data_IF_932311915001
#
_entry.id   IF_932311915001
#
_cell.length_a   1.000
_cell.length_b   1.000
_cell.length_c   1.000
_cell.angle_alpha   90.00
_cell.angle_beta   90.00
_cell.angle_gamma   90.00
#
_symmetry.space_group_name_H-M   'P 1'
#
loop_
_entity.id
_entity.type
_entity.pdbx_description
1 polymer ?
#
# COMPACT_ATOMS: atom_id res chain seq x y z
N UNK A 1 -4.68 8.19 -23.37
CA UNK A 1 -4.33 9.47 -22.49
C UNK A 1 -3.47 9.58 -21.91
N UNK A 2 -2.17 9.84 -21.89
CA UNK A 2 -0.85 9.80 -21.18
C UNK A 2 -1.66 10.55 -19.55
N UNK A 3 -1.46 10.03 -18.65
CA UNK A 3 -1.63 10.22 -17.71
C UNK A 3 -0.46 10.97 -17.06
N UNK A 4 -0.99 12.20 -16.81
CA UNK A 4 0.31 13.31 -16.93
C UNK A 4 0.72 13.13 -15.26
N UNK A 5 1.94 13.17 -14.68
CA UNK A 5 2.81 12.44 -13.40
C UNK A 5 2.62 13.95 -12.77
N UNK A 6 2.32 13.77 -11.74
CA UNK A 6 2.41 14.48 -10.31
C UNK A 6 3.07 14.45 -9.11
N UNK A 7 3.27 15.28 -8.29
CA UNK A 7 4.68 15.21 -7.32
C UNK A 7 3.72 14.47 -6.18
N UNK A 8 4.62 13.97 -5.17
CA UNK A 8 3.52 12.96 -4.33
C UNK A 8 3.02 13.34 -3.25
N UNK A 9 3.09 14.92 -2.85
CA UNK A 9 2.58 15.38 -1.42
C UNK A 9 1.19 15.64 -2.12
N UNK A 10 1.11 15.77 -3.75
CA UNK A 10 -0.43 15.94 -4.05
C UNK A 10 -0.99 14.78 -4.55
N UNK A 11 -0.41 13.65 -4.08
CA UNK A 11 -1.55 12.20 -4.71
C UNK A 11 -1.67 11.71 -3.20
N UNK A 12 -2.89 11.81 -2.86
CA UNK A 12 -3.74 11.42 -1.24
C UNK A 12 -3.45 9.86 -1.13
N UNK A 13 -2.88 9.35 -0.10
CA UNK A 13 -2.94 8.58 0.55
C UNK A 13 -4.15 7.75 0.18
N UNK A 14 -3.65 6.12 0.05
CA UNK A 14 -5.04 5.24 -0.19
C UNK A 14 -5.09 5.02 -1.74
N UNK A 15 -4.42 6.22 -2.55
CA UNK A 15 -4.48 6.19 -3.74
C UNK A 15 -3.37 4.98 -4.42
N UNK A 16 -3.28 4.72 -5.88
CA UNK A 16 -2.69 3.65 -6.66
C UNK A 16 -2.12 4.63 -7.37
N UNK A 17 -0.91 4.37 -7.54
CA UNK A 17 0.34 4.79 -8.80
C UNK A 17 1.05 4.21 -9.09
N UNK A 18 1.55 4.66 -10.49
CA UNK A 18 2.53 3.51 -11.27
C UNK A 18 3.98 4.67 -10.76
N UNK A 19 5.11 3.91 -10.01
CA UNK A 19 6.52 4.79 -10.21
C UNK A 19 7.42 3.56 -10.12
N UNK A 20 8.42 3.43 -10.44
CA UNK A 20 9.63 2.92 -10.24
C UNK A 20 10.69 2.89 -8.94
N UNK A 21 10.19 1.45 -8.47
CA UNK A 21 10.69 1.04 -7.15
C UNK A 21 12.04 0.30 -7.64
N UNK A 22 13.07 0.42 -7.21
CA UNK A 22 14.14 -0.83 -7.16
C UNK A 22 14.96 -0.91 -8.73
N UNK A 23 14.67 0.32 -9.72
CA UNK A 23 14.61 -0.31 -11.24
C UNK A 23 13.48 -0.75 -11.82
N UNK A 24 12.35 -1.37 -11.07
CA UNK A 24 11.11 -1.59 -11.87
C UNK A 24 10.32 -0.93 -11.59
N UNK A 25 9.28 -0.47 -12.95
CA UNK A 25 7.83 0.13 -12.70
C UNK A 25 6.90 -1.10 -11.85
N UNK A 26 6.61 -0.01 -11.71
CA UNK A 26 5.22 -0.91 -10.59
C UNK A 26 3.80 -0.05 -10.28
N UNK A 27 2.87 -0.77 -9.76
CA UNK A 27 1.40 -0.29 -9.36
C UNK A 27 1.87 -0.28 -7.74
N UNK A 28 1.88 1.08 -7.22
CA UNK A 28 1.99 0.96 -5.68
C UNK A 28 1.02 1.65 -4.98
N UNK A 29 0.63 1.18 -3.93
CA UNK A 29 -0.22 2.33 -2.88
C UNK A 29 0.36 3.05 -2.53
N UNK A 30 -0.19 4.14 -2.39
CA UNK A 30 0.74 5.36 -1.89
C UNK A 30 -0.03 5.57 -0.12
N UNK A 31 0.75 5.57 0.80
CA UNK A 31 0.94 5.51 2.02
C UNK A 31 1.07 6.46 2.66
N UNK A 32 1.14 6.96 3.84
CA UNK A 32 1.38 8.19 4.87
C UNK A 32 1.37 7.88 5.97
N UNK A 33 2.79 8.05 6.88
CA UNK A 33 2.91 7.92 8.63
C UNK A 33 3.11 9.47 8.91
N UNK A 34 2.10 9.72 9.78
CA UNK A 34 2.45 11.47 10.86
C UNK A 34 3.29 10.85 11.30
N UNK A 35 5.02 11.83 11.40
CA UNK A 35 5.60 12.01 12.35
C UNK A 35 5.52 13.13 13.55
N UNK A 36 6.34 13.48 14.17
CA UNK A 36 6.13 14.22 15.35
C UNK A 36 5.56 15.90 14.54
N UNK A 37 6.82 16.25 13.61
CA UNK A 37 6.90 17.41 13.09
C UNK A 37 6.74 17.59 11.45
N UNK A 38 6.78 16.17 11.26
CA UNK A 38 6.75 15.81 9.51
C UNK A 38 5.33 14.83 9.02
N UNK A 39 5.10 14.76 7.96
CA UNK A 39 4.20 13.52 7.21
C UNK A 39 5.23 12.99 6.42
N UNK A 40 5.35 11.17 6.59
CA UNK A 40 6.93 10.71 6.06
C UNK A 40 5.21 10.05 4.52
N UNK A 41 6.24 9.87 3.72
CA UNK A 41 5.77 9.82 1.90
C UNK A 41 5.93 7.83 2.02
N UNK A 42 5.25 7.02 1.48
CA UNK A 42 5.73 5.76 1.47
C UNK A 42 4.77 5.01 0.25
N UNK A 43 5.44 4.54 -0.35
CA UNK A 43 5.02 3.70 -1.73
C UNK A 43 4.78 1.73 -1.20
N UNK A 44 3.88 1.06 -1.10
CA UNK A 44 3.85 -0.20 -1.18
C UNK A 44 3.52 -0.41 -2.48
N UNK A 45 4.31 -2.05 -3.09
CA UNK A 45 4.59 -2.32 -4.48
C UNK A 45 3.81 -3.25 -4.68
N UNK A 46 2.39 -3.50 -5.67
CA UNK A 46 1.36 -4.30 -5.37
C UNK A 46 2.05 -4.97 -6.37
N UNK A 47 1.76 -4.60 -7.85
CA UNK A 47 2.29 -5.08 -9.19
C UNK A 47 3.54 -4.83 -9.43
N UNK A 48 4.32 -5.32 -10.49
CA UNK A 48 4.03 -6.71 -10.06
C UNK A 48 4.86 -7.46 -8.74
N UNK A 49 3.37 -8.63 -8.24
CA UNK A 49 3.74 -9.13 -6.93
C UNK A 49 4.95 -9.10 -6.43
N UNK A 50 5.73 -8.76 -5.60
CA UNK A 50 6.93 -8.84 -5.34
C UNK A 50 7.03 -11.02 -4.91
N UNK A 51 7.86 -11.24 -5.83
CA UNK A 51 7.96 -12.72 -5.46
C UNK A 51 8.69 -13.34 -4.16
N UNK A 52 8.93 -12.17 -3.25
CA UNK A 52 9.42 -12.73 -1.92
C UNK A 52 8.53 -11.26 -1.32
N UNK A 53 7.94 -12.26 -0.44
CA UNK A 53 6.54 -11.48 0.78
C UNK A 53 7.88 -10.21 1.79
N UNK A 54 9.13 -10.76 1.90
CA UNK A 54 10.21 -9.77 2.46
C UNK A 54 10.52 -7.97 1.40
N UNK A 55 10.07 -8.45 0.35
CA UNK A 55 10.40 -7.03 -0.67
C UNK A 55 8.65 -6.38 -0.71
N UNK A 56 7.76 -7.10 0.30
CA UNK A 56 6.33 -5.97 0.24
C UNK A 56 6.72 -5.34 1.79
N UNK A 57 7.30 -3.90 1.24
CA UNK A 57 7.36 -3.11 2.31
C UNK A 57 7.40 -1.94 2.19
N UNK A 58 7.49 -0.95 3.14
CA UNK A 58 7.31 0.63 3.13
C UNK A 58 8.69 1.24 1.89
N UNK A 59 8.65 1.66 1.27
CA UNK A 59 9.70 2.47 0.92
C UNK A 59 9.27 4.18 0.80
N UNK A 60 10.53 4.35 1.36
CA UNK A 60 10.12 5.51 1.58
C UNK A 60 10.82 6.10 0.69
N UNK A 61 9.47 7.80 -0.02
CA UNK A 61 9.68 8.47 -0.96
C UNK A 61 10.24 9.74 -0.63
N UNK A 62 10.61 10.63 -1.12
CA UNK A 62 10.38 12.30 -1.46
C UNK A 62 9.04 12.60 -1.64
N UNK A 63 8.82 13.86 -1.35
CA UNK A 63 7.34 14.21 -1.38
C UNK A 63 7.16 14.83 -2.55
N UNK A 64 8.42 15.42 -2.98
CA UNK A 64 8.68 15.95 -4.67
C UNK A 64 8.69 15.19 -5.67
N UNK A 65 8.93 13.88 -5.17
CA UNK A 65 8.62 12.74 -6.21
C UNK A 65 7.88 12.29 -7.32
N UNK A 66 8.29 12.19 -8.39
CA UNK A 66 7.09 12.18 -9.93
C UNK A 66 6.17 10.64 -9.73
N UNK A 67 5.25 10.94 -9.56
CA UNK A 67 4.42 9.56 -9.71
C UNK A 67 3.00 9.91 -10.57
N UNK A 68 2.98 9.12 -11.21
CA UNK A 68 2.06 8.49 -11.88
C UNK A 68 0.41 7.80 -11.42
N UNK A 69 -0.93 8.51 -11.37
CA UNK A 69 -1.50 8.07 -11.14
C UNK A 69 -2.19 6.65 -11.65
N UNK A 70 -2.67 5.35 -11.08
CA UNK A 70 -2.65 4.31 -11.40
C UNK A 70 -4.29 4.39 -11.78
N UNK A 71 -4.69 3.82 -13.30
CA UNK A 71 -5.99 3.53 -13.07
C UNK A 71 -6.83 1.78 -13.09
N UNK A 72 -6.37 1.33 -11.75
CA UNK A 72 -6.84 0.94 -10.66
C UNK A 72 -7.47 1.03 -9.30
N UNK A 73 -7.88 -0.37 -9.23
CA UNK A 73 -8.46 -0.31 -7.75
C UNK A 73 -7.83 -1.39 -6.69
N UNK A 74 -7.61 -1.24 -5.65
CA UNK A 74 -6.72 -2.28 -4.82
C UNK A 74 -8.16 -3.30 -4.30
N UNK A 75 -8.39 -4.34 -4.56
CA UNK A 75 -9.62 -4.92 -3.94
C UNK A 75 -9.96 -5.99 -2.71
N UNK A 76 -9.90 -5.87 -1.82
CA UNK A 76 -9.81 -6.90 -0.85
C UNK A 76 -11.27 -8.45 -0.96
N UNK A 77 -10.89 -9.45 -1.02
CA UNK A 77 -11.46 -10.61 -0.47
C UNK A 77 -12.10 -10.87 0.22
N UNK A 78 -12.89 -11.82 0.32
CA UNK A 78 -13.37 -12.87 1.81
C UNK A 78 -12.46 -12.76 3.05
N UNK A 79 -12.77 -12.84 3.98
CA UNK A 79 -12.04 -13.06 4.97
C UNK A 79 -12.25 -14.08 5.12
N UNK A 80 -10.14 -15.07 5.75
CA UNK A 80 -10.66 -16.12 6.12
C UNK A 80 -9.55 -16.11 8.11
N UNK A 81 -10.18 -17.61 8.21
CA UNK A 81 -9.91 -17.68 9.83
C UNK A 81 -8.50 -18.02 9.80
N UNK A 82 -7.43 -17.19 9.31
CA UNK A 82 -5.93 -17.68 9.87
C UNK A 82 -5.20 -16.75 10.10
N UNK A 83 -3.85 -17.46 10.10
CA UNK A 83 -2.97 -15.96 11.23
C UNK A 83 -2.24 -15.29 9.89
N UNK A 84 -2.23 -13.96 10.19
CA UNK A 84 -1.78 -12.79 9.22
C UNK A 84 -0.51 -13.04 9.10
N UNK A 85 0.31 -12.89 7.48
CA UNK A 85 1.71 -13.01 6.99
C UNK A 85 1.65 -11.53 6.27
N UNK A 86 2.68 -11.52 5.48
CA UNK A 86 3.08 -10.29 4.83
C UNK A 86 2.94 -10.61 3.95
N UNK A 87 1.44 -9.45 3.28
CA UNK A 87 1.16 -9.64 2.04
C UNK A 87 -0.61 -9.84 2.38
N UNK A 88 -1.08 -10.41 3.62
CA UNK A 88 -2.21 -10.16 3.99
C UNK A 88 -3.00 -8.88 4.36
N UNK A 89 -4.38 -8.94 3.73
CA UNK A 89 -5.06 -7.74 4.81
C UNK A 89 -5.40 -7.79 6.10
N UNK A 90 -5.14 -7.55 7.47
CA UNK A 90 -5.49 -7.60 8.35
C UNK A 90 -6.90 -7.13 8.72
N UNK A 91 -8.22 -7.58 8.79
CA UNK A 91 -8.90 -7.25 9.34
C UNK A 91 -10.02 -7.09 10.74
N UNK A 92 -10.00 -6.12 11.29
CA UNK A 92 -10.37 -6.08 12.66
C UNK A 92 -11.96 -4.75 12.60
N UNK A 93 -11.82 -4.43 14.14
CA UNK A 93 -12.67 -3.15 14.07
C UNK A 93 -12.09 -1.55 14.00
N UNK A 94 -10.99 -1.87 13.62
CA UNK A 94 -10.62 -0.51 13.17
C UNK A 94 -10.68 -0.35 11.74
N UNK A 95 -10.72 -1.45 10.76
CA UNK A 95 -10.65 -1.78 9.12
C UNK A 95 -9.57 -2.17 8.88
N UNK A 96 -9.55 -2.88 7.33
CA UNK A 96 -8.76 -3.40 6.40
C UNK A 96 -7.38 -3.04 6.66
N UNK A 97 -6.18 -3.70 6.72
CA UNK A 97 -4.61 -3.08 7.04
C UNK A 97 -3.77 -4.00 6.07
N UNK A 98 -3.06 -3.62 5.37
CA UNK A 98 -2.29 -4.68 4.31
C UNK A 98 -1.61 -4.52 5.54
N UNK A 99 -0.63 -5.80 5.62
CA UNK A 99 0.43 -6.11 6.29
C UNK A 99 1.89 -6.24 5.80
N UNK A 100 2.77 -5.44 5.71
CA UNK A 100 4.12 -4.87 5.12
C UNK A 100 5.08 -4.80 6.04
N UNK A 101 6.45 -5.45 5.92
CA UNK A 101 7.66 -4.65 6.54
C UNK A 101 7.87 -3.42 6.22
N UNK A 102 8.01 -2.79 7.64
CA UNK A 102 8.61 -1.69 7.90
C UNK A 102 10.01 -1.90 8.32
N UNK A 103 10.45 -0.52 7.17
CA UNK A 103 12.01 -0.36 7.24
C UNK A 103 12.79 0.24 8.51
N UNK A 104 12.43 0.93 8.90
CA UNK A 104 12.77 1.58 10.09
C UNK A 104 13.61 0.19 10.94
N UNK A 105 14.81 0.14 10.65
CA UNK A 105 16.20 -0.35 11.41
C UNK A 105 16.35 -1.29 12.31
N UNK A 106 16.73 -2.22 11.77
CA UNK A 106 17.25 -3.42 12.88
C UNK A 106 16.59 -4.62 13.25
N UNK A 107 15.34 -4.52 13.45
CA UNK A 107 14.48 -5.59 13.68
C UNK A 107 13.36 -5.75 12.70
N UNK A 108 12.83 -6.93 12.75
CA UNK A 108 11.70 -7.48 11.85
C UNK A 108 10.24 -7.30 12.01
N UNK A 109 10.28 -5.43 12.02
CA UNK A 109 8.87 -4.57 12.27
C UNK A 109 7.97 -4.88 11.39
N UNK A 110 6.64 -4.94 11.59
CA UNK A 110 5.62 -5.26 10.95
C UNK A 110 4.75 -3.72 10.70
N UNK A 111 4.56 -3.10 9.79
CA UNK A 111 3.71 -1.90 9.49
C UNK A 111 2.71 -2.32 8.79
N UNK A 112 1.18 -1.69 8.93
CA UNK A 112 -0.02 -2.24 9.12
C UNK A 112 -0.22 -0.59 7.95
N UNK A 113 -0.71 -1.05 6.43
CA UNK A 113 -1.25 0.35 5.69
C UNK A 113 -2.90 0.11 5.73
N UNK A 114 -3.64 0.90 6.46
CA UNK A 114 -4.83 0.85 5.73
C UNK A 114 -5.18 1.27 4.31
N UNK A 115 -6.10 0.29 3.70
CA UNK A 115 -6.20 -0.15 2.44
C UNK A 115 -6.94 1.31 1.54
N UNK A 116 -7.89 1.33 2.49
CA UNK A 116 -8.83 3.10 1.92
C UNK A 116 -7.49 4.32 2.43
N UNK A 117 -7.55 4.83 3.23
CA UNK A 117 -6.62 5.86 3.49
C UNK A 117 -5.16 6.34 3.38
N UNK A 118 -4.33 4.98 3.23
CA UNK A 118 -3.16 4.72 2.93
C UNK A 118 -2.57 4.85 4.01
N UNK A 119 -2.95 5.35 5.34
CA UNK A 119 -2.64 5.61 6.60
C UNK A 119 -1.66 4.04 7.10
N UNK A 120 -0.63 4.64 7.33
CA UNK A 120 0.16 3.77 8.34
C UNK A 120 -0.12 3.66 9.55
N UNK A 121 -0.24 2.11 10.32
CA UNK A 121 -0.41 1.91 11.73
C UNK A 121 0.52 1.08 11.95
N UNK A 122 0.73 0.89 13.36
CA UNK A 122 1.43 -0.26 13.81
C UNK A 122 0.44 -1.31 15.22
N UNK A 123 0.78 -2.12 15.16
CA UNK A 123 -0.08 -3.55 15.82
C UNK A 123 -1.28 -3.66 15.51
N UNK A 124 -1.83 -4.09 14.53
CA UNK A 124 -3.12 -4.42 14.24
C UNK A 124 -3.29 -5.45 14.19
N UNK A 125 -2.68 -6.93 14.49
CA UNK A 125 -2.93 -7.70 14.55
C UNK A 125 -3.87 -8.65 15.57
N UNK A 126 -3.69 -7.16 17.08
CA UNK A 126 -4.40 -7.54 18.10
C UNK A 126 -6.16 -7.53 18.11
N UNK A 127 -6.77 -8.51 18.15
CA UNK A 127 -8.07 -8.22 18.22
C UNK A 127 -8.89 -8.00 16.43
N UNK A 128 -7.63 -9.04 15.46
CA UNK A 128 -7.78 -9.34 14.32
C UNK A 128 -9.24 -10.42 14.20
N UNK A 129 -10.09 -10.25 13.68
CA UNK A 129 -11.60 -11.32 13.42
C UNK A 129 -10.79 -12.34 12.26
N UNK A 130 -10.11 -11.70 11.34
CA UNK A 130 -9.42 -12.94 10.34
C UNK A 130 -8.48 -11.74 9.25
N UNK A 131 -8.52 -12.84 8.32
CA UNK A 131 -7.44 -11.74 7.23
C UNK A 131 -7.72 -12.00 5.95
N UNK A 132 -7.45 -11.13 4.79
CA UNK A 132 -8.22 -11.73 3.14
C UNK A 132 -7.42 -11.70 2.74
N UNK A 133 -6.90 -12.20 1.29
CA UNK A 133 -6.10 -11.82 -0.03
C UNK A 133 -6.72 -10.56 -0.57
N UNK A 134 -5.95 -9.79 -1.96
CA UNK A 134 -6.13 -8.44 -2.57
C UNK A 134 -5.70 -9.12 -4.14
N UNK A 135 -6.04 -8.55 -5.00
CA UNK A 135 -5.85 -8.13 -6.18
C UNK A 135 -6.24 -6.92 -6.69
N UNK A 136 -5.44 -6.16 -7.40
CA UNK A 136 -5.58 -5.27 -8.37
C UNK A 136 -6.55 -5.22 -9.55
N UNK A 137 -7.88 -4.78 -9.65
CA UNK A 137 -8.70 -4.56 -10.74
C UNK A 137 -8.31 -3.31 -11.24
N UNK A 138 -8.20 -3.53 -12.84
CA UNK A 138 -7.89 -3.00 -14.19
C UNK A 138 -8.73 -2.19 -15.14
N UNK A 139 -10.31 -2.87 -14.96
CA UNK A 139 -11.49 -2.67 -15.01
C UNK A 139 -11.78 -1.69 -15.29
N UNK A 140 -11.36 -0.40 -14.81
CA UNK A 140 -12.24 0.99 -14.38
C UNK A 140 -12.02 2.12 -15.69
N UNK A 141 -11.06 1.15 -16.59
CA UNK A 141 -11.21 1.62 -18.04
C UNK A 141 -12.38 1.74 -19.04
N UNK A 142 -13.43 0.67 -18.94
CA UNK A 142 -14.35 0.65 -19.94
C UNK A 142 -15.31 1.07 -19.58
N UNK A 143 -15.89 2.47 -19.22
CA UNK A 143 -17.19 2.50 -19.38
C UNK A 143 -17.19 4.27 -19.60
N UNK A 144 -16.11 5.09 -20.10
CA UNK A 144 -16.14 5.70 -20.33
C UNK A 144 -15.30 6.68 -21.98
N UNK A 145 -15.98 5.41 -22.76
CA UNK A 145 -16.13 5.87 -23.82
C UNK A 145 -17.67 6.34 -24.50
#
# INVERSE_FOLDING_TARGET
>A
MAMEAVRAYQVAAGRLVVAEIEGVAAICLKAERQGKDFLNHYLVPLDPRPADSARLRLHYIDPDASLIPAAARLVVDAVEGRAAEVGDVVVNALGRFLKVHDTAKTERHYAYVEVTSGIVRLRQEKGAIGVATWHLDRTVDQHMA
#
